data_IF_249598856292
#
_entry.id   IF_249598856292
#
_cell.length_a   1.000
_cell.length_b   1.000
_cell.length_c   1.000
_cell.angle_alpha   90.00
_cell.angle_beta   90.00
_cell.angle_gamma   90.00
#
_symmetry.space_group_name_H-M   'P 1'
#
loop_
_entity.id
_entity.type
_entity.pdbx_description
1 polymer ?
#
# COMPACT_ATOMS: atom_id res chain seq x y z
N UNK A 1 33.21 -12.72 -4.28
CA UNK A 1 32.44 -11.55 -4.24
C UNK A 1 33.44 -10.00 -3.56
N UNK A 2 33.24 -8.93 -4.40
CA UNK A 2 33.59 -7.45 -4.68
C UNK A 2 33.37 -6.68 -4.18
N UNK A 3 33.93 -5.64 -3.35
CA UNK A 3 32.46 -4.19 -2.83
C UNK A 3 31.72 -4.05 -4.33
N UNK A 4 31.95 -3.75 -5.18
CA UNK A 4 31.35 -3.25 -6.01
C UNK A 4 30.09 -4.38 -6.48
N UNK A 5 29.90 -5.32 -5.79
CA UNK A 5 29.03 -6.64 -5.67
C UNK A 5 27.77 -5.58 -4.90
N UNK A 6 28.50 -5.63 -3.31
CA UNK A 6 27.49 -4.98 -2.81
C UNK A 6 26.92 -3.80 -2.83
N UNK A 7 27.89 -2.48 -3.77
CA UNK A 7 27.18 -1.30 -4.07
C UNK A 7 26.35 -1.35 -4.99
N UNK A 8 26.23 -2.87 -5.73
CA UNK A 8 25.34 -2.95 -6.77
C UNK A 8 24.65 -3.90 -6.70
N UNK A 9 24.13 -4.32 -5.31
CA UNK A 9 23.17 -5.60 -5.02
C UNK A 9 21.74 -5.25 -5.49
N UNK A 10 20.93 -4.35 -5.14
CA UNK A 10 19.63 -4.22 -5.84
C UNK A 10 19.41 -4.03 -6.77
N UNK A 11 20.34 -4.38 -8.16
CA UNK A 11 20.23 -4.00 -10.18
C UNK A 11 19.93 -6.05 -10.02
N UNK A 12 20.80 -6.60 -9.26
CA UNK A 12 20.93 -7.87 -9.12
C UNK A 12 19.58 -8.65 -8.52
N UNK A 13 18.89 -8.15 -7.46
CA UNK A 13 17.34 -8.72 -7.26
C UNK A 13 16.41 -8.49 -7.88
N UNK A 14 15.56 -9.28 -8.52
CA UNK A 14 14.78 -9.02 -9.52
C UNK A 14 13.70 -8.76 -8.55
N UNK A 15 13.38 -7.25 -8.66
CA UNK A 15 11.89 -6.69 -8.29
C UNK A 15 10.55 -7.81 -8.24
N UNK A 16 10.29 -8.75 -9.16
CA UNK A 16 9.31 -9.56 -9.45
C UNK A 16 9.03 -10.65 -8.27
N UNK A 17 8.14 -11.41 -7.70
CA UNK A 17 8.21 -11.91 -6.68
C UNK A 17 7.79 -13.48 -7.22
N UNK A 18 6.53 -13.30 -7.91
CA UNK A 18 6.27 -14.39 -9.04
C UNK A 18 5.14 -13.45 -9.86
N UNK A 19 5.50 -14.16 -11.09
CA UNK A 19 4.45 -13.84 -12.13
C UNK A 19 3.12 -14.79 -12.60
N UNK A 20 2.34 -14.72 -12.93
CA UNK A 20 0.45 -15.24 -12.74
C UNK A 20 0.26 -14.80 -14.67
N UNK A 21 0.82 -15.39 -15.05
CA UNK A 21 0.18 -14.98 -16.75
C UNK A 21 0.50 -13.48 -17.21
N UNK A 22 -0.47 -12.66 -17.01
CA UNK A 22 0.16 -11.35 -17.51
C UNK A 22 0.05 -10.41 -16.46
N UNK A 23 0.01 -11.11 -14.96
CA UNK A 23 -0.15 -10.14 -13.33
C UNK A 23 1.24 -10.35 -13.02
N UNK A 24 1.89 -9.68 -12.71
CA UNK A 24 3.00 -9.81 -12.12
C UNK A 24 3.47 -9.10 -10.72
N UNK A 25 3.47 -10.23 -9.09
CA UNK A 25 3.40 -9.69 -8.34
C UNK A 25 5.10 -9.23 -7.52
N UNK A 26 5.20 -8.01 -7.30
CA UNK A 26 6.64 -7.69 -6.92
C UNK A 26 7.03 -7.82 -4.90
N UNK A 27 7.52 -8.25 -4.81
CA UNK A 27 8.44 -8.21 -3.68
C UNK A 27 7.98 -6.64 -2.88
N UNK A 28 7.86 -5.80 -3.19
CA UNK A 28 7.11 -4.17 -2.41
C UNK A 28 5.98 -4.61 -2.11
N UNK A 29 4.83 -5.31 -2.89
CA UNK A 29 3.74 -5.73 -2.51
C UNK A 29 3.06 -6.50 -1.20
N UNK A 30 4.54 -7.40 -1.68
CA UNK A 30 4.28 -8.62 -0.76
C UNK A 30 4.59 -7.89 0.82
N UNK A 31 5.66 -7.23 0.72
CA UNK A 31 5.91 -6.63 2.08
C UNK A 31 5.01 -5.86 2.88
N UNK A 32 4.26 -5.19 1.82
CA UNK A 32 2.81 -4.26 1.83
C UNK A 32 1.78 -5.36 2.85
N UNK A 33 1.65 -6.32 2.58
CA UNK A 33 1.12 -7.00 2.70
C UNK A 33 1.29 -7.71 4.41
N UNK A 34 2.63 -8.41 4.61
CA UNK A 34 3.29 -8.70 5.76
C UNK A 34 3.14 -7.44 6.78
N UNK A 35 3.41 -6.71 6.11
CA UNK A 35 3.27 -4.95 7.36
C UNK A 35 1.95 -5.25 7.73
N UNK A 36 0.53 -4.95 7.07
CA UNK A 36 -0.46 -5.35 7.52
C UNK A 36 -0.54 -6.33 8.36
N UNK A 37 -0.44 -7.99 7.46
CA UNK A 37 -0.48 -8.85 9.04
C UNK A 37 0.30 -8.63 10.38
N UNK A 38 1.52 -8.02 10.48
CA UNK A 38 1.95 -7.93 11.81
C UNK A 38 1.30 -6.89 12.56
N UNK A 39 0.79 -5.91 11.69
CA UNK A 39 -0.11 -4.27 12.41
C UNK A 39 -0.75 -5.24 13.11
N UNK A 40 -2.08 -6.06 12.01
CA UNK A 40 -3.35 -6.67 12.41
C UNK A 40 -2.88 -7.40 13.68
N UNK A 41 -1.79 -8.70 13.79
CA UNK A 41 -1.47 -9.42 15.07
C UNK A 41 -1.40 -8.70 16.34
N UNK A 42 -0.72 -7.18 15.94
CA UNK A 42 -0.28 -6.73 17.17
C UNK A 42 -0.69 -5.78 18.10
N UNK A 43 -2.05 -5.19 17.41
CA UNK A 43 -3.13 -4.66 16.96
C UNK A 43 -4.08 -5.38 17.94
N UNK A 44 -4.53 -6.91 17.55
CA UNK A 44 -5.44 -8.04 18.03
C UNK A 44 -4.55 -8.12 19.33
N UNK A 45 -3.07 -8.76 19.68
CA UNK A 45 -2.34 -8.78 21.35
C UNK A 45 -2.64 -7.62 21.74
N UNK A 46 -2.68 -6.46 21.81
CA UNK A 46 -2.79 -5.04 22.54
C UNK A 46 -4.13 -4.98 23.37
N UNK A 47 -5.00 -4.87 22.16
CA UNK A 47 -6.66 -5.61 22.99
C UNK A 47 -7.15 -6.16 23.58
N UNK A 48 -6.01 -7.68 23.18
CA UNK A 48 -6.92 -8.84 24.49
C UNK A 48 -5.75 -8.53 25.63
N UNK A 49 -4.47 -8.22 25.59
CA UNK A 49 -3.67 -7.65 27.01
C UNK A 49 -3.97 -6.90 27.43
N UNK A 50 -3.62 -5.53 26.77
CA UNK A 50 -3.86 -3.91 27.68
C UNK A 50 -5.32 -3.25 27.78
N UNK A 51 -6.04 -3.73 27.07
CA UNK A 51 -7.59 -3.94 27.37
C UNK A 51 -8.54 -4.61 27.70
N UNK A 52 -8.04 -5.95 27.77
CA UNK A 52 -9.03 -6.42 28.38
C UNK A 52 -10.38 -6.38 29.79
N UNK A 53 -11.17 -5.35 29.53
CA UNK A 53 -12.04 -4.99 30.67
C UNK A 53 -12.34 -3.47 30.59
N UNK A 54 -11.43 -3.07 29.59
CA UNK A 54 -11.98 -1.42 29.22
C UNK A 54 -13.11 -1.27 28.24
N UNK A 55 -14.46 -1.06 28.64
CA UNK A 55 -15.30 -0.27 27.87
C UNK A 55 -14.81 -0.07 26.41
N UNK A 56 -14.15 0.42 26.27
CA UNK A 56 -13.66 1.16 25.02
C UNK A 56 -13.91 0.36 23.87
N UNK A 57 -13.27 -0.84 24.07
CA UNK A 57 -13.48 -2.24 23.19
C UNK A 57 -14.64 -3.45 23.77
N UNK A 58 -15.66 -2.53 23.37
CA UNK A 58 -16.94 -3.32 23.72
C UNK A 58 -17.13 -4.42 22.85
N UNK A 59 -16.43 -5.45 23.13
CA UNK A 59 -17.44 -6.46 22.21
C UNK A 59 -17.30 -6.84 20.86
N UNK A 60 -16.46 -5.81 20.16
CA UNK A 60 -16.41 -6.45 18.95
C UNK A 60 -15.22 -6.86 18.38
N UNK A 61 -15.57 -8.29 18.43
CA UNK A 61 -14.11 -9.15 17.69
C UNK A 61 -14.04 -8.62 16.60
N UNK A 62 -14.42 -7.55 15.59
CA UNK A 62 -13.67 -6.99 14.49
C UNK A 62 -13.25 -5.55 14.49
N UNK A 63 -13.45 -5.02 15.79
CA UNK A 63 -12.48 -3.52 15.77
C UNK A 63 -11.45 -3.65 15.11
N UNK A 64 -10.39 -4.59 15.28
CA UNK A 64 -8.89 -4.19 14.88
C UNK A 64 -8.84 -4.36 13.85
N UNK A 65 -10.01 -5.30 12.46
CA UNK A 65 -10.07 -5.41 11.49
C UNK A 65 -10.63 -3.97 10.72
N UNK A 66 -11.57 -3.46 11.27
CA UNK A 66 -12.20 -2.38 11.27
C UNK A 66 -11.70 -1.02 11.09
N UNK A 67 -10.93 -0.73 12.14
CA UNK A 67 -9.86 -0.18 12.07
C UNK A 67 -8.63 -0.15 11.25
N UNK A 68 -8.00 -1.13 10.94
CA UNK A 68 -6.99 -1.61 9.78
C UNK A 68 -7.82 -0.94 8.48
N UNK A 69 -8.74 -1.87 8.17
CA UNK A 69 -9.31 -0.94 6.91
C UNK A 69 -9.65 0.15 6.71
N UNK A 70 -10.46 0.64 7.67
CA UNK A 70 -10.24 2.14 8.14
C UNK A 70 -8.86 2.99 7.47
N UNK A 71 -8.06 2.61 7.98
CA UNK A 71 -7.07 3.53 8.21
C UNK A 71 -6.21 3.27 6.59
N UNK A 72 -6.10 2.22 5.99
CA UNK A 72 -5.86 1.23 4.99
C UNK A 72 -6.63 2.58 3.58
N UNK A 73 -7.85 2.53 3.40
CA UNK A 73 -8.66 3.11 2.76
C UNK A 73 -8.47 4.70 3.15
N UNK A 74 -7.90 5.01 3.63
CA UNK A 74 -7.42 6.58 3.82
C UNK A 74 -6.44 6.58 3.52
N UNK A 75 -5.23 5.84 4.11
CA UNK A 75 -3.67 5.64 3.47
C UNK A 75 -4.33 5.57 1.88
N UNK A 76 -4.99 4.84 1.18
CA UNK A 76 -4.60 4.89 -0.34
C UNK A 76 -5.56 6.49 -0.86
N UNK A 77 -6.48 6.62 0.12
CA UNK A 77 -7.00 8.06 -0.44
C UNK A 77 -5.98 9.38 -0.50
N UNK A 78 -5.69 9.40 0.74
CA UNK A 78 -4.25 10.16 1.24
C UNK A 78 -3.22 10.60 0.18
N UNK A 79 -2.72 9.07 0.31
CA UNK A 79 -1.85 9.03 -1.01
C UNK A 79 -2.56 9.48 -2.30
N UNK A 80 -3.50 9.29 -2.66
CA UNK A 80 -3.96 9.81 -4.46
C UNK A 80 -3.42 11.40 -4.63
N UNK A 81 -4.62 11.84 -3.09
CA UNK A 81 -4.83 13.31 -3.54
C UNK A 81 -3.37 14.15 -3.09
N UNK A 82 -2.55 13.57 -1.93
CA UNK A 82 -0.89 13.75 -1.85
C UNK A 82 -0.44 13.78 -3.17
N UNK A 83 -0.78 12.92 -4.28
CA UNK A 83 0.17 12.72 -5.70
C UNK A 83 -0.68 13.76 -6.62
N UNK A 84 -1.74 13.94 -5.95
CA UNK A 84 -2.25 14.99 -6.91
C UNK A 84 -2.08 16.58 -6.70
N UNK A 85 -1.93 16.94 -5.59
CA UNK A 85 -1.77 18.06 -5.05
C UNK A 85 -0.37 18.03 -5.44
N UNK A 86 0.36 17.82 -4.90
CA UNK A 86 2.23 17.86 -4.70
C UNK A 86 2.84 18.13 -6.07
N UNK A 87 2.56 16.66 -6.90
CA UNK A 87 2.76 16.63 -8.22
C UNK A 87 2.75 17.12 -9.49
N UNK A 88 1.37 17.23 -9.42
CA UNK A 88 0.59 17.12 -11.11
C UNK A 88 -0.41 18.09 -10.77
N UNK A 89 -0.80 19.13 -10.32
CA UNK A 89 -2.01 19.97 -9.51
C UNK A 89 -2.60 20.40 -10.80
N UNK A 90 -1.66 21.08 -11.88
CA UNK A 90 -2.37 21.85 -12.78
C UNK A 90 -3.14 20.53 -13.67
N UNK A 91 -2.34 19.14 -14.06
CA UNK A 91 -3.16 18.42 -15.04
C UNK A 91 -4.47 17.92 -14.67
N UNK A 92 -4.50 17.57 -12.95
CA UNK A 92 -5.65 17.22 -12.37
C UNK A 92 -6.25 18.16 -12.48
N UNK A 93 -6.18 19.62 -12.17
CA UNK A 93 -7.09 20.23 -12.28
C UNK A 93 -8.04 20.76 -13.51
N UNK A 94 -7.30 20.76 -14.33
CA UNK A 94 -7.67 20.47 -16.13
C UNK A 94 -8.86 18.96 -16.47
N UNK A 95 -8.67 17.85 -15.33
CA UNK A 95 -8.71 16.53 -15.79
C UNK A 95 -9.19 15.81 -14.65
N UNK A 96 -10.55 16.24 -13.99
CA UNK A 96 -10.49 16.08 -12.43
C UNK A 96 -11.13 14.32 -12.45
N UNK A 97 -11.54 13.68 -13.36
CA UNK A 97 -12.00 12.39 -13.46
C UNK A 97 -10.68 11.34 -13.68
N UNK A 98 -9.23 12.17 -14.01
CA UNK A 98 -8.42 11.12 -13.75
C UNK A 98 -8.02 10.99 -12.66
N UNK A 99 -8.12 11.76 -11.37
CA UNK A 99 -8.04 11.09 -9.75
C UNK A 99 -8.06 9.82 -10.01
N UNK A 100 -9.73 9.26 -10.12
CA UNK A 100 -9.88 8.47 -10.19
C UNK A 100 -9.44 7.03 -10.85
N UNK A 101 -9.40 7.70 -12.08
CA UNK A 101 -9.09 6.82 -13.51
C UNK A 101 -7.71 6.02 -12.88
N UNK A 102 -8.10 4.56 -12.84
CA UNK A 102 -6.67 3.73 -13.11
C UNK A 102 -5.42 3.11 -14.66
N UNK A 103 -6.47 4.03 -15.09
CA UNK A 103 -6.23 4.20 -16.65
C UNK A 103 -5.06 5.65 -16.85
N UNK A 104 -3.95 5.46 -17.38
CA UNK A 104 -3.00 6.38 -17.86
C UNK A 104 -2.83 6.25 -19.73
N UNK A 105 -3.30 7.39 -20.23
CA UNK A 105 -2.82 7.55 -21.67
C UNK A 105 -3.06 5.89 -22.58
N UNK A 106 -4.65 5.47 -22.19
CA UNK A 106 -5.39 4.09 -22.56
C UNK A 106 -4.89 2.86 -22.29
N UNK A 107 -4.16 3.12 -21.43
CA UNK A 107 -3.09 1.34 -20.78
C UNK A 107 -3.72 1.62 -19.24
N UNK A 108 -3.62 0.21 -18.83
CA UNK A 108 -4.60 0.09 -17.70
C UNK A 108 -2.82 0.13 -17.02
N UNK A 109 -2.79 0.91 -16.43
CA UNK A 109 -1.67 1.61 -15.04
C UNK A 109 -1.59 1.17 -13.61
N UNK A 110 -3.26 0.64 -13.27
CA UNK A 110 -3.52 0.60 -11.88
C UNK A 110 -3.69 2.19 -11.39
N UNK A 111 -3.67 2.33 -9.94
CA UNK A 111 -3.83 3.82 -9.12
C UNK A 111 -2.33 4.18 -8.83
N UNK A 112 -1.57 4.36 -10.09
CA UNK A 112 -0.05 5.14 -9.98
C UNK A 112 -0.40 6.89 -8.99
N UNK A 113 0.52 6.78 -8.07
CA UNK A 113 0.91 7.78 -7.03
C UNK A 113 0.46 6.95 -5.59
N UNK A 114 0.12 5.60 -5.68
CA UNK A 114 0.40 5.59 -4.19
C UNK A 114 1.49 5.00 -3.58
N UNK A 115 2.61 5.24 -4.46
CA UNK A 115 3.63 4.47 -3.88
C UNK A 115 4.68 4.92 -5.82
N UNK A 116 5.92 5.60 -5.40
CA UNK A 116 6.91 5.55 -6.69
C UNK A 116 6.67 4.75 -7.98
N UNK A 117 6.27 3.69 -7.34
CA UNK A 117 6.58 2.44 -8.22
C UNK A 117 5.55 1.83 -8.56
N UNK A 118 4.05 1.90 -7.87
CA UNK A 118 3.02 1.40 -8.60
C UNK A 118 2.83 -0.14 -7.66
N UNK A 119 1.77 -0.01 -6.95
CA UNK A 119 1.50 -1.23 -5.99
C UNK A 119 0.62 -2.31 -6.33
N UNK A 120 0.60 -2.20 -7.56
CA UNK A 120 0.22 -3.39 -8.88
C UNK A 120 0.35 -3.48 -10.30
N UNK A 121 1.31 -3.71 -10.67
CA UNK A 121 1.28 -4.13 -12.22
C UNK A 121 0.66 -5.43 -12.66
#
# INVERSE_FOLDING_TARGET
MTLDFYQHLPAHIDPVAFSIGFFSIRWYSLMYLVAFAVVYLLLEWRIKHDYAGKQIVNNDKDFALDLLITVAIGLIIGARLGYVLLYDFAYYAAHPLAIISPYSAGSFTGIFGLSYFGGVV
#
